data_IF_741422450172
#
_entry.id   IF_741422450172
#
_cell.length_a   1.000
_cell.length_b   1.000
_cell.length_c   1.000
_cell.angle_alpha   90.00
_cell.angle_beta   90.00
_cell.angle_gamma   90.00
#
_symmetry.space_group_name_H-M   'P 1'
#
loop_
_entity.id
_entity.type
_entity.pdbx_description
1 polymer ?
#
# COMPACT_ATOMS: atom_id res chain seq x y z
N UNK A 1 -8.39 8.23 -25.86
CA UNK A 1 -7.37 8.00 -24.43
C UNK A 1 -6.42 7.60 -24.42
N UNK A 2 -5.96 5.96 -25.30
CA UNK A 2 -5.01 5.13 -25.10
C UNK A 2 -4.02 5.38 -25.85
N UNK A 3 -3.84 6.47 -26.55
CA UNK A 3 -2.59 7.15 -27.63
C UNK A 3 -1.31 7.28 -26.74
N UNK A 4 -0.42 6.03 -26.88
CA UNK A 4 0.75 5.80 -26.15
C UNK A 4 0.86 4.99 -25.81
N UNK A 5 -0.08 4.13 -25.12
CA UNK A 5 0.11 3.04 -24.09
C UNK A 5 0.39 2.05 -25.45
N UNK A 6 1.58 1.11 -24.64
CA UNK A 6 1.99 0.06 -25.59
C UNK A 6 0.93 -1.29 -25.00
N UNK A 7 0.92 -2.31 -26.00
CA UNK A 7 0.21 -3.59 -26.17
C UNK A 7 0.81 -4.59 -24.57
N UNK A 8 1.86 -4.00 -24.18
CA UNK A 8 2.38 -4.49 -23.04
C UNK A 8 1.69 -4.01 -21.57
N UNK A 9 1.99 -2.38 -21.53
CA UNK A 9 1.43 -1.65 -20.54
C UNK A 9 -0.23 -2.12 -20.76
N UNK A 10 -1.13 -2.65 -21.41
CA UNK A 10 -2.08 -2.88 -21.78
C UNK A 10 -2.39 -4.51 -20.89
N UNK A 11 -1.33 -5.09 -21.26
CA UNK A 11 -2.12 -6.57 -20.64
C UNK A 11 -1.07 -6.67 -19.13
N UNK A 12 -0.14 -6.03 -18.70
CA UNK A 12 0.19 -5.72 -17.51
C UNK A 12 -0.87 -5.11 -16.68
N UNK A 13 -1.46 -4.28 -17.33
CA UNK A 13 -2.49 -4.11 -16.41
C UNK A 13 -3.51 -4.71 -16.13
N UNK A 14 -4.38 -5.90 -17.28
CA UNK A 14 -4.75 -6.85 -16.94
C UNK A 14 -4.93 -7.82 -15.95
N UNK A 15 -3.03 -8.05 -15.96
CA UNK A 15 -2.25 -8.77 -15.37
C UNK A 15 -2.81 -8.60 -13.85
N UNK A 16 -2.59 -7.09 -13.61
CA UNK A 16 -2.75 -6.45 -12.28
C UNK A 16 -4.78 -6.72 -11.44
N UNK A 17 -5.09 -6.32 -12.64
CA UNK A 17 -6.46 -6.38 -12.53
C UNK A 17 -6.69 -7.77 -12.16
N UNK A 18 -6.69 -8.81 -12.66
CA UNK A 18 -7.07 -10.44 -12.19
C UNK A 18 -6.21 -10.79 -10.83
N UNK A 19 -5.15 -10.15 -10.82
CA UNK A 19 -4.43 -10.68 -9.56
C UNK A 19 -5.24 -9.38 -8.13
N UNK A 20 -5.55 -8.70 -8.47
CA UNK A 20 -6.14 -8.00 -7.17
C UNK A 20 -7.85 -8.38 -6.73
N UNK A 21 -8.33 -8.97 -8.01
CA UNK A 21 -9.85 -9.55 -8.06
C UNK A 21 -8.95 -10.99 -7.49
N UNK A 22 -8.21 -11.76 -7.65
CA UNK A 22 -8.49 -12.92 -6.70
C UNK A 22 -7.57 -12.75 -5.15
N UNK A 23 -6.80 -11.80 -5.05
CA UNK A 23 -6.28 -11.36 -3.56
C UNK A 23 -7.39 -10.43 -2.89
N UNK A 24 -8.25 -10.22 -3.31
CA UNK A 24 -9.42 -9.18 -2.77
C UNK A 24 -10.58 -10.26 -2.40
N UNK A 25 -10.59 -10.98 -3.03
CA UNK A 25 -12.21 -11.87 -3.22
C UNK A 25 -11.47 -13.03 -1.49
N UNK A 26 -10.40 -12.85 -1.53
CA UNK A 26 -10.15 -13.72 -0.62
C UNK A 26 -9.61 -12.68 1.31
N UNK A 27 -8.70 -11.35 0.56
CA UNK A 27 -8.51 -10.36 1.82
C UNK A 27 -9.11 -10.05 3.03
N UNK A 28 -10.95 -9.45 2.47
CA UNK A 28 -11.79 -9.14 3.41
C UNK A 28 -12.67 -10.57 4.21
N UNK A 29 -12.06 -11.82 4.01
CA UNK A 29 -12.82 -12.90 4.58
C UNK A 29 -11.35 -13.37 5.24
N UNK A 30 -10.37 -13.17 5.27
CA UNK A 30 -9.23 -13.96 6.00
C UNK A 30 -9.98 -13.56 7.23
N UNK A 31 -9.98 -12.71 8.29
CA UNK A 31 -9.95 -12.28 9.42
C UNK A 31 -11.42 -12.86 9.74
N UNK A 32 -12.26 -13.00 9.05
CA UNK A 32 -13.56 -13.93 9.33
C UNK A 32 -13.28 -15.70 9.46
N UNK A 33 -12.64 -16.09 8.25
CA UNK A 33 -12.09 -17.58 8.51
C UNK A 33 -11.19 -17.74 9.53
N UNK A 34 -10.14 -16.99 9.94
CA UNK A 34 -9.11 -17.34 10.75
C UNK A 34 -9.78 -17.20 12.03
N UNK A 35 -11.05 -16.48 12.76
CA UNK A 35 -11.84 -16.77 13.62
C UNK A 35 -12.71 -17.32 13.64
N UNK A 36 -13.56 -17.26 13.04
CA UNK A 36 -14.74 -18.11 13.04
C UNK A 36 -14.46 -19.28 12.48
N UNK A 37 -13.64 -19.98 11.83
CA UNK A 37 -13.21 -21.25 11.30
C UNK A 37 -12.12 -21.99 11.70
N UNK A 38 -11.21 -20.99 12.07
CA UNK A 38 -10.04 -21.52 12.46
C UNK A 38 -9.28 -21.42 14.05
N UNK A 39 -10.29 -20.55 14.66
CA UNK A 39 -10.54 -20.31 16.51
C UNK A 39 -9.29 -19.56 16.35
N UNK A 40 -8.77 -18.93 15.69
CA UNK A 40 -7.28 -17.82 15.51
C UNK A 40 -7.70 -16.25 16.34
N UNK A 41 -6.96 -16.28 17.34
CA UNK A 41 -7.22 -14.92 17.98
C UNK A 41 -6.58 -13.73 17.27
N UNK A 42 -6.76 -12.45 18.07
CA UNK A 42 -6.18 -11.01 17.46
C UNK A 42 -4.71 -11.49 17.36
N UNK A 43 -3.91 -11.98 18.33
CA UNK A 43 -2.80 -11.99 18.51
C UNK A 43 -1.90 -12.78 17.05
N UNK A 44 -2.93 -13.83 16.98
CA UNK A 44 -2.35 -14.68 15.64
C UNK A 44 -2.94 -13.74 14.29
N UNK A 45 -3.67 -12.92 14.02
CA UNK A 45 -3.99 -12.42 12.97
C UNK A 45 -2.90 -11.36 13.10
N UNK A 46 -2.27 -10.32 14.08
CA UNK A 46 -1.43 -9.57 14.21
C UNK A 46 -0.15 -10.22 13.68
N UNK A 47 0.28 -11.63 14.08
CA UNK A 47 1.59 -11.77 13.68
C UNK A 47 1.54 -12.41 12.17
N UNK A 48 0.41 -12.38 11.83
CA UNK A 48 0.13 -12.93 10.21
C UNK A 48 0.51 -11.84 9.31
N UNK A 49 -0.54 -11.23 9.64
CA UNK A 49 -0.74 -9.66 8.68
C UNK A 49 0.95 -8.97 8.75
N UNK A 50 1.31 -8.70 9.95
CA UNK A 50 2.81 -8.16 10.30
C UNK A 50 3.70 -8.81 9.41
N UNK A 51 4.12 -10.30 9.41
CA UNK A 51 5.11 -10.79 8.85
C UNK A 51 4.59 -10.79 7.53
N UNK A 52 3.49 -10.89 6.68
CA UNK A 52 3.15 -10.76 5.41
C UNK A 52 2.84 -9.41 4.69
N UNK A 53 2.87 -8.11 5.37
CA UNK A 53 2.93 -6.94 4.68
C UNK A 53 4.78 -6.60 5.01
N UNK A 54 5.13 -6.91 6.33
CA UNK A 54 6.87 -6.47 6.01
C UNK A 54 7.55 -7.25 5.25
N UNK A 55 7.30 -8.48 4.71
CA UNK A 55 8.17 -9.16 3.93
C UNK A 55 7.90 -8.86 2.53
N UNK A 56 6.74 -7.97 2.21
CA UNK A 56 6.27 -7.85 0.88
C UNK A 56 7.31 -6.00 0.59
N UNK A 57 7.58 -5.62 1.79
CA UNK A 57 7.76 -4.08 1.69
C UNK A 57 9.87 -4.28 1.83
N UNK A 58 10.40 -5.35 2.24
CA UNK A 58 11.53 -5.80 2.56
C UNK A 58 11.86 -6.58 1.25
N UNK A 59 11.20 -7.14 0.23
CA UNK A 59 11.31 -8.00 -0.96
C UNK A 59 11.32 -6.86 -2.01
N UNK A 60 10.39 -6.15 -1.96
CA UNK A 60 10.71 -4.94 -2.74
C UNK A 60 12.05 -4.21 -3.45
N UNK A 61 12.49 -4.25 -2.21
CA UNK A 61 14.04 -3.33 -2.30
C UNK A 61 15.19 -4.31 -3.10
N UNK A 62 15.02 -5.74 -2.60
CA UNK A 62 15.88 -6.46 -3.41
C UNK A 62 15.48 -7.03 -4.49
N UNK A 63 13.82 -6.87 -5.29
CA UNK A 63 13.53 -7.30 -6.03
C UNK A 63 13.86 -6.28 -7.30
N UNK A 64 14.21 -5.20 -6.64
CA UNK A 64 14.71 -3.85 -7.71
C UNK A 64 15.88 -4.27 -8.17
N UNK A 65 16.85 -4.20 -7.18
CA UNK A 65 18.24 -4.60 -7.63
C UNK A 65 18.66 -5.86 -7.97
N UNK A 66 18.17 -7.55 -8.05
CA UNK A 66 18.14 -7.62 -8.49
C UNK A 66 17.64 -7.76 -10.32
N UNK A 67 16.56 -6.98 -10.19
CA UNK A 67 16.00 -7.11 -11.68
C UNK A 67 16.90 -6.10 -12.82
N UNK A 68 17.77 -5.36 -12.25
CA UNK A 68 18.61 -4.83 -12.72
C UNK A 68 19.54 -4.81 -12.84
N UNK A 69 19.91 -6.00 -12.00
CA UNK A 69 21.81 -6.70 -12.45
C UNK A 69 21.27 -7.84 -13.43
N UNK A 70 20.13 -8.58 -13.38
CA UNK A 70 19.62 -9.76 -14.18
C UNK A 70 19.28 -9.21 -15.89
N UNK A 71 18.91 -8.16 -15.75
CA UNK A 71 17.92 -8.04 -17.32
C UNK A 71 16.87 -8.69 -17.63
N UNK A 72 16.14 -9.66 -16.80
CA UNK A 72 15.64 -10.48 -16.63
C UNK A 72 14.24 -10.35 -16.05
N UNK A 73 13.64 -9.01 -16.55
CA UNK A 73 12.09 -8.68 -15.94
C UNK A 73 10.99 -9.65 -15.68
N UNK A 74 10.60 -9.78 -16.99
CA UNK A 74 9.46 -10.86 -17.08
C UNK A 74 9.49 -12.26 -16.47
N UNK A 75 10.99 -12.66 -16.12
CA UNK A 75 10.93 -14.09 -15.50
C UNK A 75 10.70 -13.77 -13.98
N UNK A 76 11.11 -12.55 -13.46
CA UNK A 76 10.76 -12.73 -12.50
C UNK A 76 9.22 -11.57 -11.86
N UNK A 77 9.13 -11.65 -12.42
CA UNK A 77 7.34 -11.16 -12.91
C UNK A 77 6.29 -12.45 -12.55
N UNK A 78 7.10 -13.19 -13.57
CA UNK A 78 6.33 -14.21 -13.74
C UNK A 78 6.36 -15.88 -12.37
N UNK A 79 7.97 -15.40 -12.20
CA UNK A 79 8.03 -16.19 -10.63
C UNK A 79 7.04 -15.55 -9.62
N UNK A 80 7.36 -14.44 -9.55
CA UNK A 80 6.51 -13.72 -8.21
C UNK A 80 4.37 -13.68 -8.20
N UNK A 81 4.11 -13.58 -9.48
CA UNK A 81 2.89 -13.73 -10.28
C UNK A 81 2.21 -15.50 -9.68
N UNK A 82 3.12 -16.23 -10.23
CA UNK A 82 2.89 -17.60 -10.30
C UNK A 82 3.13 -18.28 -8.56
N UNK A 83 3.95 -17.29 -7.96
CA UNK A 83 3.85 -17.88 -6.23
C UNK A 83 2.59 -17.58 -5.59
N UNK A 84 2.52 -16.65 -6.15
CA UNK A 84 1.17 -15.70 -5.58
C UNK A 84 0.04 -16.49 -5.77
N UNK A 85 -0.15 -16.75 -6.77
CA UNK A 85 -1.41 -17.58 -7.69
C UNK A 85 -1.31 -18.95 -7.34
N UNK A 86 -0.34 -19.49 -7.03
CA UNK A 86 0.13 -20.78 -5.91
C UNK A 86 -0.63 -20.74 -4.76
N UNK A 87 0.30 -20.01 -3.95
CA UNK A 87 -0.34 -19.79 -2.51
C UNK A 87 -1.76 -19.83 -2.68
N UNK A 88 -2.48 -18.62 -2.80
CA UNK A 88 -3.81 -18.10 -2.35
C UNK A 88 -4.82 -19.47 -2.38
N UNK A 89 -4.75 -20.01 -3.18
CA UNK A 89 -6.01 -21.34 -2.89
C UNK A 89 -5.54 -22.01 -2.08
N UNK A 90 -4.73 -22.34 -1.56
CA UNK A 90 -4.14 -22.99 -0.18
C UNK A 90 -4.88 -22.72 0.91
N UNK A 91 -5.08 -21.45 0.99
CA UNK A 91 -5.59 -20.96 2.25
C UNK A 91 -7.18 -22.03 2.20
N UNK A 92 -7.61 -22.53 1.22
CA UNK A 92 -8.78 -23.15 1.47
C UNK A 92 -8.71 -24.24 1.66
N UNK A 93 -7.41 -25.15 2.03
CA UNK A 93 -6.89 -26.75 2.74
C UNK A 93 -6.47 -25.96 4.43
N UNK A 94 -6.54 -24.91 4.85
CA UNK A 94 -5.48 -24.70 5.96
C UNK A 94 -6.60 -25.53 7.25
N UNK A 95 -5.94 -26.00 7.89
CA UNK A 95 -6.70 -26.18 9.32
C UNK A 95 -6.15 -25.19 10.39
N UNK A 96 -4.88 -24.57 10.42
CA UNK A 96 -4.57 -24.10 11.36
C UNK A 96 -4.09 -22.67 11.14
N UNK A 97 -3.91 -21.73 11.80
CA UNK A 97 -3.73 -20.07 11.59
C UNK A 97 -2.47 -20.37 11.24
N UNK A 98 -0.82 -21.57 11.65
CA UNK A 98 -0.15 -21.19 11.04
C UNK A 98 0.55 -21.89 9.41
N UNK A 99 -0.74 -22.69 8.98
CA UNK A 99 -0.77 -23.09 7.89
C UNK A 99 -1.03 -21.53 6.99
N UNK A 100 -1.85 -20.54 7.73
CA UNK A 100 -2.06 -19.45 6.79
C UNK A 100 -1.61 -18.35 7.10
N UNK A 101 0.01 -18.33 7.60
CA UNK A 101 0.74 -18.01 7.97
C UNK A 101 1.88 -17.79 6.95
N UNK A 102 2.38 -18.99 6.85
CA UNK A 102 3.30 -19.81 5.67
C UNK A 102 2.26 -19.48 3.81
N UNK A 103 1.11 -19.72 4.21
CA UNK A 103 0.57 -19.50 2.93
C UNK A 103 0.68 -17.91 2.62
N UNK A 104 0.12 -16.72 3.32
CA UNK A 104 0.64 -15.15 3.32
C UNK A 104 1.76 -15.08 3.50
N UNK A 105 2.41 -15.51 3.92
CA UNK A 105 4.32 -15.05 3.71
C UNK A 105 4.90 -15.76 2.18
N UNK A 106 3.95 -16.92 1.89
CA UNK A 106 4.27 -16.94 0.04
C UNK A 106 3.69 -16.34 -0.25
N UNK A 107 2.85 -15.43 -0.57
CA UNK A 107 2.06 -14.84 -1.28
C UNK A 107 2.42 -13.32 -0.86
N UNK A 108 2.81 -13.10 -0.43
CA UNK A 108 3.67 -11.56 0.04
C UNK A 108 5.09 -11.86 -0.40
N UNK A 109 5.85 -12.85 -0.43
CA UNK A 109 7.08 -12.81 -1.32
C UNK A 109 6.71 -12.95 -2.38
N UNK A 110 6.17 -13.55 -3.27
CA UNK A 110 5.29 -13.45 -5.05
C UNK A 110 5.09 -12.33 -4.94
N UNK A 111 4.53 -10.93 -4.08
CA UNK A 111 4.45 -9.86 -4.44
C UNK A 111 5.41 -8.73 -4.25
N UNK A 112 6.57 -9.54 -3.03
CA UNK A 112 7.81 -8.61 -2.72
C UNK A 112 8.58 -8.67 -4.42
N UNK A 113 8.82 -10.23 -5.24
CA UNK A 113 9.65 -10.28 -6.00
C UNK A 113 9.25 -9.80 -7.25
N UNK A 114 7.76 -9.49 -7.56
CA UNK A 114 7.13 -9.24 -8.55
C UNK A 114 7.12 -7.71 -8.82
N UNK A 115 7.27 -6.77 -7.54
CA UNK A 115 6.17 -5.27 -8.10
C UNK A 115 7.79 -4.35 -8.56
N UNK A 116 8.79 -4.28 -8.20
CA UNK A 116 9.52 -3.51 -8.59
C UNK A 116 9.83 -3.75 -9.79
N UNK A 117 10.05 -5.24 -10.46
CA UNK A 117 10.48 -5.70 -11.75
C UNK A 117 9.32 -5.53 -12.79
N UNK A 118 8.03 -5.29 -12.32
CA UNK A 118 6.89 -5.04 -12.74
C UNK A 118 6.93 -3.84 -13.38
N UNK A 119 7.13 -2.52 -12.42
CA UNK A 119 7.19 -1.25 -12.57
C UNK A 119 8.48 -0.80 -13.15
N UNK A 120 9.54 -1.66 -13.24
CA UNK A 120 10.62 -1.29 -14.23
C UNK A 120 9.96 -1.54 -15.47
N UNK A 121 9.28 -2.47 -15.79
CA UNK A 121 8.86 -2.74 -17.20
C UNK A 121 8.47 -2.06 -17.67
N UNK A 122 7.16 -1.67 -16.65
CA UNK A 122 6.36 -0.74 -17.44
C UNK A 122 6.64 0.63 -17.69
N UNK A 123 8.07 0.94 -17.29
CA UNK A 123 8.56 2.17 -17.41
C UNK A 123 9.45 2.07 -18.58
N UNK A 124 9.82 0.92 -18.74
CA UNK A 124 10.91 1.07 -19.87
C UNK A 124 9.94 0.64 -21.44
N UNK A 125 8.61 0.11 -21.10
CA UNK A 125 7.67 0.05 -22.54
C UNK A 125 6.97 0.88 -23.20
N UNK A 126 7.74 2.47 -22.30
CA UNK A 126 7.35 3.52 -22.85
C UNK A 126 8.02 4.98 -23.00
N UNK A 127 7.33 6.04 -23.78
CA UNK A 127 8.58 6.98 -23.50
C UNK A 127 8.62 7.50 -21.91
N UNK A 128 9.61 8.21 -21.69
CA UNK A 128 9.69 8.79 -20.34
C UNK A 128 8.51 9.75 -19.98
N UNK A 129 7.82 11.02 -21.64
CA UNK A 129 6.82 11.78 -21.07
C UNK A 129 5.11 11.05 -20.97
N UNK A 130 5.57 10.03 -21.26
CA UNK A 130 3.98 9.52 -21.24
C UNK A 130 3.83 8.20 -19.85
N UNK A 131 4.85 8.32 -18.87
CA UNK A 131 4.82 7.64 -17.95
C UNK A 131 4.27 7.74 -16.70
N UNK A 132 3.46 8.86 -16.79
CA UNK A 132 2.35 9.37 -15.90
C UNK A 132 1.14 8.28 -16.19
N UNK A 133 0.78 8.55 -17.70
CA UNK A 133 -0.61 8.03 -18.21
C UNK A 133 -0.46 6.58 -18.13
N UNK A 134 0.58 5.61 -18.05
CA UNK A 134 0.93 4.00 -17.99
C UNK A 134 0.41 4.29 -16.69
N UNK A 135 1.53 4.37 -15.60
CA UNK A 135 1.51 4.25 -14.33
C UNK A 135 0.23 4.44 -13.77
N UNK A 136 -0.77 5.82 -13.87
CA UNK A 136 -2.19 5.96 -14.03
C UNK A 136 -3.24 4.93 -14.42
N UNK A 137 -3.14 3.94 -15.53
CA UNK A 137 -3.73 3.27 -16.08
C UNK A 137 -3.25 2.13 -15.25
N UNK A 138 -2.61 1.26 -15.40
CA UNK A 138 -2.03 0.56 -14.43
C UNK A 138 -2.67 0.39 -12.73
N UNK A 139 -2.53 1.34 -12.08
CA UNK A 139 -3.66 2.18 -10.95
C UNK A 139 -4.45 1.68 -10.97
N UNK A 140 -5.52 2.49 -12.08
CA UNK A 140 -6.81 2.66 -12.22
C UNK A 140 -7.63 0.65 -12.61
N UNK A 141 -6.60 -0.01 -13.03
CA UNK A 141 -7.07 -1.70 -12.98
C UNK A 141 -6.86 -2.50 -12.11
N UNK A 142 -5.10 -1.73 -10.43
CA UNK A 142 -5.59 -2.52 -9.85
C UNK A 142 -6.54 -1.78 -8.60
N UNK A 143 -6.97 -1.08 -8.86
CA UNK A 143 -8.32 -0.42 -8.16
C UNK A 143 -9.57 -1.02 -8.71
N UNK A 144 -9.51 -1.22 -10.09
CA UNK A 144 -10.68 -1.95 -10.30
C UNK A 144 -10.89 -3.45 -9.69
N UNK A 145 -9.90 -3.69 -9.68
CA UNK A 145 -9.76 -5.16 -8.97
C UNK A 145 -10.02 -5.57 -7.86
N UNK A 146 -9.52 -4.63 -6.86
CA UNK A 146 -10.14 -4.43 -5.72
C UNK A 146 -11.47 -3.65 -5.46
N UNK A 147 -11.96 -3.39 -6.25
CA UNK A 147 -13.53 -3.02 -6.16
C UNK A 147 -14.25 -4.70 -6.79
N UNK A 148 -14.01 -5.16 -8.12
CA UNK A 148 -14.74 -6.34 -8.51
C UNK A 148 -14.41 -7.68 -7.22
N UNK A 149 -13.22 -8.03 -7.09
CA UNK A 149 -12.83 -8.66 -5.92
C UNK A 149 -13.72 -9.08 -4.97
N UNK A 150 -14.37 -8.17 -4.31
CA UNK A 150 -15.03 -8.19 -3.01
C UNK A 150 -16.43 -8.16 -3.37
N UNK A 151 -17.01 -7.75 -4.54
CA UNK A 151 -17.89 -7.68 -5.46
C UNK A 151 -18.52 -8.90 -5.72
N UNK A 152 -17.39 -9.72 -6.36
CA UNK A 152 -17.45 -11.56 -6.63
C UNK A 152 -17.87 -11.80 -5.45
N UNK A 153 -16.49 -11.67 -4.84
CA UNK A 153 -16.85 -12.44 -3.21
C UNK A 153 -18.45 -12.62 -2.19
N UNK A 154 -18.74 -11.46 -1.97
CA UNK A 154 -19.90 -11.25 -1.64
C UNK A 154 -20.84 -11.66 -2.54
N UNK A 155 -20.99 -11.89 -3.63
CA UNK A 155 -22.06 -12.23 -4.69
C UNK A 155 -22.28 -13.89 -4.23
N UNK A 156 -21.18 -14.08 -4.53
CA UNK A 156 -20.78 -15.99 -4.10
C UNK A 156 -21.15 -16.50 -2.81
N UNK A 157 -21.05 -15.72 -2.17
CA UNK A 157 -21.39 -15.82 -0.51
C UNK A 157 -22.83 -15.48 -0.23
N UNK A 158 -23.59 -14.62 -0.94
CA UNK A 158 -25.07 -14.68 -0.81
C UNK A 158 -25.61 -15.45 -1.26
N UNK A 159 -25.30 -15.62 -3.09
CA UNK A 159 -26.04 -16.90 -3.72
C UNK A 159 -25.71 -18.31 -4.61
N UNK A 160 -24.52 -18.43 -3.83
CA UNK A 160 -23.83 -19.73 -4.37
C UNK A 160 -23.62 -20.56 -3.14
N UNK A 161 -23.16 -20.03 -2.03
CA UNK A 161 -22.06 -20.86 -0.86
C UNK A 161 -22.03 -20.01 -0.08
N UNK A 162 -21.96 -20.76 1.54
CA UNK A 162 -21.46 -19.83 2.70
C UNK A 162 -20.53 -20.52 3.42
N UNK A 163 -19.35 -21.37 2.59
CA UNK A 163 -18.23 -21.79 2.41
C UNK A 163 -17.24 -21.20 2.42
N UNK A 164 -16.41 -20.54 3.03
CA UNK A 164 -15.53 -19.33 2.73
C UNK A 164 -14.15 -20.48 1.65
N UNK A 165 -14.12 -21.66 2.20
CA UNK A 165 -13.47 -22.75 1.48
C UNK A 165 -13.10 -22.36 -0.27
N UNK A 166 -14.59 -22.59 -0.78
CA UNK A 166 -15.38 -22.89 -2.02
C UNK A 166 -15.14 -21.51 -2.62
N UNK A 167 -15.63 -19.99 -1.75
CA UNK A 167 -14.77 -18.85 -2.40
C UNK A 167 -13.52 -18.62 -2.64
N UNK A 168 -12.48 -19.13 -1.84
CA UNK A 168 -10.90 -19.14 -2.03
C UNK A 168 -10.50 -20.30 -3.08
N UNK A 169 -11.14 -20.82 -3.62
CA UNK A 169 -10.87 -21.91 -4.83
C UNK A 169 -11.09 -21.09 -5.99
N UNK A 170 -12.48 -20.54 -5.98
CA UNK A 170 -12.34 -19.55 -7.24
C UNK A 170 -11.79 -18.47 -7.16
N UNK A 171 -11.13 -18.09 -6.17
CA UNK A 171 -9.57 -16.96 -6.71
C UNK A 171 -8.61 -17.23 -6.67
N UNK A 172 -8.88 -19.18 -7.11
CA UNK A 172 -7.84 -19.26 -7.78
C UNK A 172 -7.82 -18.67 -9.87
N UNK A 173 -9.32 -18.74 -10.32
CA UNK A 173 -9.45 -18.49 -11.17
C UNK A 173 -8.97 -17.10 -12.10
N UNK A 174 -8.93 -16.23 -11.36
CA UNK A 174 -8.81 -15.38 -12.04
C UNK A 174 -6.82 -14.45 -11.52
N UNK A 175 -6.43 -15.47 -10.71
CA UNK A 175 -4.82 -15.60 -10.92
C UNK A 175 -4.08 -16.82 -11.78
N UNK A 176 -4.78 -17.45 -11.52
CA UNK A 176 -4.78 -18.35 -13.16
C UNK A 176 -4.58 -17.84 -14.54
N UNK A 177 -5.66 -17.35 -14.73
CA UNK A 177 -5.86 -15.90 -15.64
C UNK A 177 -5.02 -15.28 -15.88
N UNK A 178 -4.14 -14.55 -14.78
CA UNK A 178 -2.83 -13.42 -14.74
C UNK A 178 -1.43 -14.01 -15.30
N UNK A 179 -1.29 -15.24 -15.17
CA UNK A 179 -0.39 -16.23 -15.28
C UNK A 179 0.24 -16.27 -16.75
N UNK A 180 -1.43 -16.63 -17.14
CA UNK A 180 -1.44 -17.23 -18.80
C UNK A 180 -1.33 -15.65 -18.85
N UNK A 181 -1.70 -14.93 -18.86
CA UNK A 181 -1.58 -13.73 -19.60
C UNK A 181 -0.03 -13.09 -20.02
N UNK A 182 0.73 -13.53 -18.71
CA UNK A 182 2.18 -13.06 -18.33
C UNK A 182 2.60 -13.98 -19.42
N UNK A 183 2.66 -15.28 -19.67
CA UNK A 183 3.48 -16.04 -20.22
C UNK A 183 3.64 -15.78 -21.93
N UNK A 184 2.00 -15.67 -22.10
CA UNK A 184 1.69 -15.73 -23.61
C UNK A 184 1.81 -14.28 -24.12
N UNK A 185 1.56 -13.51 -23.38
CA UNK A 185 1.49 -11.85 -24.01
C UNK A 185 2.10 -10.81 -23.65
N UNK A 186 2.79 -10.93 -22.29
CA UNK A 186 4.19 -10.22 -21.93
C UNK A 186 4.97 -10.48 -22.60
N UNK A 187 5.82 -9.22 -23.14
CA UNK A 187 6.98 -9.27 -23.78
C UNK A 187 8.44 -8.36 -22.64
N UNK A 188 9.58 -8.90 -22.98
CA UNK A 188 10.68 -8.70 -22.44
C UNK A 188 10.94 -7.14 -22.87
N UNK A 189 11.25 -6.30 -22.38
CA UNK A 189 11.80 -4.86 -22.92
C UNK A 189 13.29 -4.72 -22.88
N UNK A 190 14.19 -4.33 -23.91
CA UNK A 190 15.68 -3.99 -23.68
C UNK A 190 15.46 -2.47 -22.94
N UNK A 191 15.73 -2.23 -22.07
CA UNK A 191 15.39 -0.64 -21.27
C UNK A 191 16.51 0.00 -22.79
N UNK A 192 16.06 1.11 -22.97
CA UNK A 192 16.29 2.51 -23.89
C UNK A 192 18.04 2.98 -22.65
N UNK A 193 18.58 2.31 -23.96
CA UNK A 193 19.82 3.18 -23.47
C UNK A 193 19.75 4.75 -23.02
N UNK A 194 19.44 5.08 -21.42
CA UNK A 194 19.52 6.26 -21.01
C UNK A 194 20.99 6.62 -20.75
N UNK A 195 21.71 7.42 -21.20
CA UNK A 195 23.21 7.42 -20.71
C UNK A 195 23.62 8.15 -19.15
N UNK A 196 22.42 7.66 -18.71
CA UNK A 196 23.10 8.28 -16.96
C UNK A 196 23.65 6.77 -16.69
N UNK A 197 24.70 7.27 -16.13
CA UNK A 197 25.48 6.27 -15.51
C UNK A 197 24.82 5.36 -14.15
N UNK A 198 24.92 4.52 -14.93
CA UNK A 198 24.20 3.20 -13.77
C UNK A 198 24.23 3.38 -12.37
N UNK A 199 23.83 3.72 -11.45
CA UNK A 199 24.14 3.92 -9.88
C UNK A 199 24.83 2.40 -9.55
N UNK A 200 26.00 2.26 -10.22
CA UNK A 200 26.92 1.13 -9.64
C UNK A 200 27.22 1.70 -8.21
N UNK A 201 26.55 0.30 -7.32
CA UNK A 201 26.89 0.24 -5.91
C UNK A 201 25.75 0.65 -5.18
N UNK A 202 24.30 0.48 -5.40
CA UNK A 202 23.72 0.42 -4.03
C UNK A 202 23.86 0.14 -3.31
N UNK A 203 24.34 0.48 -1.96
CA UNK A 203 24.24 -0.25 -0.48
C UNK A 203 23.55 1.01 0.15
N UNK A 204 22.16 0.24 0.21
CA UNK A 204 21.14 0.84 1.55
C UNK A 204 21.62 1.20 2.58
N UNK A 205 22.71 0.26 3.29
CA UNK A 205 23.47 0.90 4.42
C UNK A 205 24.61 1.62 4.81
N UNK A 206 25.05 1.71 3.49
CA UNK A 206 26.65 2.21 3.49
C UNK A 206 26.98 3.81 3.21
N UNK A 207 25.85 4.61 3.83
CA UNK A 207 26.04 5.75 3.40
C UNK A 207 25.09 7.01 4.51
N UNK A 208 24.13 6.14 5.26
CA UNK A 208 23.06 6.74 5.94
C UNK A 208 23.04 7.93 6.93
N UNK A 209 25.07 8.02 7.16
CA UNK A 209 24.66 8.98 8.79
C UNK A 209 24.74 10.51 8.52
N UNK A 210 25.26 10.87 7.18
CA UNK A 210 25.16 12.48 6.63
C UNK A 210 24.90 13.12 5.46
N UNK A 211 23.94 11.93 5.13
CA UNK A 211 23.31 12.41 3.82
C UNK A 211 22.33 13.22 4.01
N UNK A 212 21.13 13.12 4.67
CA UNK A 212 19.82 13.87 4.82
C UNK A 212 19.98 14.98 6.03
N UNK A 213 19.39 15.79 5.61
CA UNK A 213 18.71 17.12 6.42
C UNK A 213 18.20 16.60 8.02
N UNK A 214 18.21 17.26 8.98
CA UNK A 214 17.36 16.71 10.19
C UNK A 214 16.07 16.52 9.61
N UNK A 215 15.52 17.39 9.41
CA UNK A 215 13.45 17.50 8.98
C UNK A 215 13.07 15.98 8.14
N UNK A 216 14.21 15.39 7.28
CA UNK A 216 13.92 14.20 6.76
C UNK A 216 14.11 13.15 7.89
N UNK A 217 15.38 13.11 8.73
CA UNK A 217 15.62 11.98 9.70
C UNK A 217 13.98 12.18 10.78
N UNK A 218 14.24 13.29 11.11
CA UNK A 218 12.31 13.61 12.44
C UNK A 218 10.99 12.83 11.82
N UNK A 219 11.06 13.37 10.32
CA UNK A 219 10.13 12.91 9.15
C UNK A 219 9.65 11.43 9.59
N UNK A 220 11.14 10.81 9.39
CA UNK A 220 11.29 9.30 8.98
C UNK A 220 10.77 8.99 10.82
N UNK A 221 11.08 9.08 11.58
CA UNK A 221 10.99 8.84 12.85
C UNK A 221 9.35 8.72 13.24
N UNK A 222 8.55 10.22 12.96
CA UNK A 222 7.78 10.63 13.04
C UNK A 222 6.94 9.67 12.59
N UNK A 223 6.96 9.25 10.79
CA UNK A 223 6.02 8.41 10.59
C UNK A 223 6.58 6.73 11.24
N UNK A 224 7.45 6.35 11.31
CA UNK A 224 7.64 5.12 12.20
C UNK A 224 6.48 5.25 13.57
N UNK A 225 6.63 6.02 14.47
CA UNK A 225 5.46 6.68 15.44
C UNK A 225 4.15 6.15 14.72
N UNK A 226 4.09 6.86 13.33
CA UNK A 226 2.44 6.71 13.35
C UNK A 226 2.36 5.26 12.97
N UNK A 227 3.26 4.94 12.02
CA UNK A 227 3.39 3.49 11.60
C UNK A 227 3.50 2.70 12.59
N UNK A 228 3.73 2.54 13.51
CA UNK A 228 3.32 1.69 14.71
C UNK A 228 1.87 1.57 15.76
N UNK A 229 1.26 2.97 15.50
CA UNK A 229 -0.25 2.84 15.79
C UNK A 229 -1.11 2.91 14.42
N UNK A 230 -1.06 2.59 13.44
CA UNK A 230 -1.39 2.33 12.27
C UNK A 230 -0.97 0.54 11.44
N UNK A 231 -1.64 -0.32 12.34
CA UNK A 231 -1.64 -1.39 12.16
C UNK A 231 -2.50 -2.24 10.76
N UNK A 232 -2.18 -3.04 10.40
CA UNK A 232 -3.10 -3.89 9.54
C UNK A 232 -4.78 -3.85 9.70
N UNK A 233 -5.34 -3.24 8.44
CA UNK A 233 -6.55 -3.28 8.58
C UNK A 233 -7.83 -4.46 8.43
N UNK A 234 -6.76 -5.53 8.64
CA UNK A 234 -7.65 -6.65 9.41
C UNK A 234 -8.24 -6.71 10.90
N UNK A 235 -7.46 -5.79 11.74
CA UNK A 235 -8.13 -5.66 12.31
C UNK A 235 -9.36 -4.62 12.48
N UNK A 236 -9.67 -3.75 11.42
CA UNK A 236 -11.18 -3.13 11.43
C UNK A 236 -12.04 -3.90 11.06
N UNK A 237 -11.64 -5.12 10.15
CA UNK A 237 -12.74 -6.14 9.89
C UNK A 237 -13.29 -6.88 11.02
N UNK A 238 -12.09 -7.19 11.77
CA UNK A 238 -12.21 -8.06 13.10
C UNK A 238 -13.34 -7.59 14.16
N UNK A 239 -13.40 -6.00 14.00
CA UNK A 239 -14.32 -5.53 15.13
C UNK A 239 -15.36 -4.93 14.22
N UNK A 240 -15.62 -5.20 12.70
CA UNK A 240 -16.85 -5.04 12.06
C UNK A 240 -17.65 -6.73 12.19
N UNK A 241 -16.57 -7.73 13.09
CA UNK A 241 -17.18 -8.93 12.80
C UNK A 241 -17.85 -9.12 14.35
N UNK A 242 -16.69 -8.37 15.11
CA UNK A 242 -17.55 -8.64 16.58
C UNK A 242 -18.46 -7.58 16.87
N UNK A 243 -19.07 -6.46 15.95
CA UNK A 243 -20.20 -5.79 16.28
C UNK A 243 -21.41 -6.24 15.85
N UNK A 244 -21.10 -7.31 14.73
CA UNK A 244 -22.33 -8.21 14.25
C UNK A 244 -22.28 -8.11 12.68
N UNK A 245 -21.14 -7.29 11.94
CA UNK A 245 -21.45 -7.11 10.79
C UNK A 245 -21.42 -8.80 9.86
N UNK A 246 -22.17 -9.14 9.04
CA UNK A 246 -22.55 -10.23 8.98
C UNK A 246 -21.12 -10.71 7.80
N UNK A 247 -20.66 -12.03 7.34
CA UNK A 247 -19.65 -12.68 6.21
C UNK A 247 -19.99 -12.03 5.15
N UNK A 248 -20.73 -11.86 4.48
CA UNK A 248 -21.54 -11.50 3.15
C UNK A 248 -21.53 -9.79 3.14
N UNK A 249 -21.34 -9.37 4.41
CA UNK A 249 -21.34 -8.19 4.56
C UNK A 249 -19.92 -7.17 4.47
N UNK A 250 -19.06 -7.96 5.00
CA UNK A 250 -17.99 -7.97 5.09
C UNK A 250 -17.01 -7.65 3.54
N UNK A 251 -17.08 -8.48 2.96
CA UNK A 251 -16.81 -7.63 1.19
C UNK A 251 -17.11 -6.29 0.71
N UNK A 252 -18.38 -6.45 1.15
CA UNK A 252 -18.98 -4.60 0.76
C UNK A 252 -18.79 -4.09 1.81
N UNK A 253 -18.74 -4.09 2.96
CA UNK A 253 -17.93 -3.00 3.73
C UNK A 253 -16.42 -2.86 3.01
N UNK A 254 -15.47 -3.34 3.09
CA UNK A 254 -14.36 -3.10 2.45
C UNK A 254 -14.12 -2.42 0.97
N UNK A 255 -14.96 -3.28 0.17
CA UNK A 255 -15.49 -2.29 -1.09
C UNK A 255 -16.17 -0.69 -1.00
N UNK A 256 -16.72 -0.52 0.62
CA UNK A 256 -16.75 0.61 0.82
C UNK A 256 -16.19 1.87 0.87
N UNK A 257 -14.69 1.09 1.80
CA UNK A 257 -13.36 1.73 1.76
C UNK A 257 -12.65 2.18 0.83
N UNK A 258 -12.44 1.16 -0.59
CA UNK A 258 -11.77 1.12 -1.60
C UNK A 258 -12.25 2.71 -2.38
N UNK A 259 -13.95 2.14 -2.89
CA UNK A 259 -14.67 3.54 -3.36
C UNK A 259 -14.17 4.96 -2.78
N UNK A 260 -14.47 4.88 -1.47
CA UNK A 260 -13.91 6.01 -1.00
C UNK A 260 -12.67 6.73 -0.85
N UNK A 261 -11.79 5.89 -0.61
CA UNK A 261 -10.21 5.70 -0.92
C UNK A 261 -9.72 5.91 -2.57
N UNK A 262 -10.55 5.79 -3.35
CA UNK A 262 -10.67 6.03 -4.84
C UNK A 262 -10.91 7.18 -5.19
N UNK A 263 -11.98 7.84 -4.56
CA UNK A 263 -13.06 9.24 -4.56
C UNK A 263 -11.97 10.43 -3.90
N UNK A 264 -11.61 10.09 -2.96
CA UNK A 264 -10.80 11.27 -2.33
C UNK A 264 -9.36 11.48 -2.23
N UNK A 265 -8.71 10.37 -3.00
CA UNK A 265 -6.84 10.53 -3.58
C UNK A 265 -7.09 11.89 -4.53
N UNK A 266 -7.87 11.96 -5.47
CA UNK A 266 -7.38 13.03 -6.52
C UNK A 266 -7.76 14.58 -5.86
N UNK A 267 -9.05 14.51 -5.07
CA UNK A 267 -8.92 15.65 -4.31
C UNK A 267 -8.07 15.82 -3.28
N UNK A 268 -7.83 14.94 -2.26
CA UNK A 268 -6.52 15.21 -1.44
C UNK A 268 -5.57 15.21 -2.20
N UNK A 269 -4.99 15.22 -2.78
CA UNK A 269 -3.56 14.95 -3.88
C UNK A 269 -3.82 17.16 -4.09
N UNK A 270 -4.89 17.96 -4.57
CA UNK A 270 -4.93 18.78 -5.38
C UNK A 270 -5.00 19.64 -3.91
N UNK A 271 -5.60 19.34 -2.45
CA UNK A 271 -5.72 19.99 -1.86
C UNK A 271 -4.17 20.33 -1.20
N UNK A 272 -3.39 19.23 -1.19
CA UNK A 272 -1.96 18.95 -0.70
C UNK A 272 -1.04 19.86 -1.68
N UNK A 273 -1.80 19.99 -2.92
CA UNK A 273 -0.78 21.23 -3.47
C UNK A 273 -0.79 22.16 -3.83
N UNK A 274 -2.30 22.57 -3.07
CA UNK A 274 -2.88 23.79 -2.80
C UNK A 274 -2.56 24.65 -0.99
N UNK A 275 -2.32 23.95 -0.30
CA UNK A 275 -2.12 23.77 1.17
C UNK A 275 -1.07 23.44 1.52
N UNK A 276 -0.22 24.06 2.28
CA UNK A 276 0.97 23.51 3.49
C UNK A 276 0.80 22.29 3.25
N UNK A 277 1.46 20.79 2.42
CA UNK A 277 1.73 20.12 2.93
C UNK A 277 1.30 19.24 4.12
N UNK A 278 1.83 20.32 5.23
CA UNK A 278 2.18 19.50 6.36
C UNK A 278 1.18 19.76 7.28
N UNK A 279 0.09 20.50 6.72
CA UNK A 279 -1.36 20.71 7.40
C UNK A 279 -2.26 19.77 6.96
N UNK A 280 -1.90 19.22 5.83
CA UNK A 280 -3.06 18.37 5.09
C UNK A 280 -2.24 16.68 5.93
N UNK A 281 -1.10 16.77 6.09
CA UNK A 281 -1.13 15.37 6.53
C UNK A 281 -1.13 15.53 8.23
N UNK A 282 -1.17 16.29 9.03
CA UNK A 282 -1.44 16.50 10.15
C UNK A 282 -3.31 16.39 10.35
N UNK A 283 -4.02 17.06 9.34
CA UNK A 283 -5.29 16.57 9.76
C UNK A 283 -5.77 14.95 9.02
N UNK A 284 -5.12 14.55 8.04
CA UNK A 284 -5.46 13.18 7.91
C UNK A 284 -4.64 12.31 9.21
N UNK A 285 -4.06 12.64 9.93
CA UNK A 285 -3.10 11.90 10.94
C UNK A 285 -4.65 12.11 12.53
N UNK A 286 -5.18 13.21 11.97
CA UNK A 286 -6.08 13.88 13.13
C UNK A 286 -7.51 12.82 12.82
N UNK A 287 -7.60 12.76 11.97
CA UNK A 287 -9.09 12.13 11.50
C UNK A 287 -8.86 10.43 11.87
N UNK A 288 -7.37 10.19 10.97
CA UNK A 288 -7.63 8.91 11.54
C UNK A 288 -7.44 8.30 12.93
N UNK A 289 -7.03 9.58 13.85
CA UNK A 289 -6.40 9.03 15.71
C UNK A 289 -8.03 9.58 15.85
N UNK A 290 -8.69 10.17 15.57
CA UNK A 290 -10.26 10.23 15.96
C UNK A 290 -11.28 9.15 15.29
N UNK A 291 -10.66 8.61 14.20
CA UNK A 291 -11.49 7.26 13.78
C UNK A 291 -11.61 5.64 14.61
N UNK A 292 -9.68 5.96 14.72
CA UNK A 292 -9.75 4.97 15.80
C UNK A 292 -9.70 5.20 16.88
N UNK A 293 -9.78 6.08 17.33
CA UNK A 293 -10.68 6.02 19.47
C UNK A 293 -12.43 5.90 18.97
N UNK A 294 -12.97 6.34 17.71
CA UNK A 294 -14.32 6.05 17.47
C UNK A 294 -14.35 4.51 17.68
N UNK A 295 -13.64 3.73 16.67
CA UNK A 295 -13.79 2.29 16.59
C UNK A 295 -13.77 1.43 17.70
N UNK A 296 -12.97 1.88 19.03
CA UNK A 296 -12.42 1.91 20.36
C UNK A 296 -13.78 2.11 21.19
N UNK A 297 -14.93 2.92 20.94
CA UNK A 297 -16.27 2.69 21.77
C UNK A 297 -17.37 2.73 21.03
N UNK A 298 -17.10 1.97 19.31
CA UNK A 298 -18.29 1.88 18.57
C UNK A 298 -19.04 0.40 19.06
N UNK A 299 -20.57 0.66 19.37
CA UNK A 299 -21.23 -0.59 20.13
C UNK A 299 -22.29 -0.89 18.71
N UNK A 300 -22.37 -0.20 17.52
CA UNK A 300 -23.75 -0.45 17.08
C UNK A 300 -22.81 -0.51 15.08
N UNK A 301 -23.55 -2.07 14.09
CA UNK A 301 -23.25 -1.93 12.79
C UNK A 301 -23.54 -0.48 12.05
N UNK A 302 -24.15 0.17 11.81
CA UNK A 302 -23.96 1.50 11.15
C UNK A 302 -22.59 2.57 11.85
N UNK A 303 -22.11 2.13 13.11
CA UNK A 303 -21.05 2.73 13.63
C UNK A 303 -19.60 2.70 12.17
N UNK A 304 -19.54 1.27 12.15
CA UNK A 304 -18.86 0.75 11.57
C UNK A 304 -18.63 1.17 9.99
N UNK A 305 -19.77 1.07 9.33
CA UNK A 305 -19.99 1.73 7.92
C UNK A 305 -19.43 2.90 7.79
N UNK A 306 -20.39 3.96 8.82
CA UNK A 306 -19.71 5.35 8.97
C UNK A 306 -18.24 5.61 8.85
N UNK A 307 -17.69 4.62 9.84
CA UNK A 307 -15.98 4.67 10.31
C UNK A 307 -15.33 4.64 9.08
N UNK A 308 -15.65 2.90 7.91
CA UNK A 308 -15.23 2.51 7.59
C UNK A 308 -15.03 4.13 5.73
N UNK A 309 -16.14 4.71 5.81
CA UNK A 309 -16.09 5.78 4.89
C UNK A 309 -14.91 6.63 5.07
N UNK A 310 -15.38 7.30 6.58
CA UNK A 310 -14.55 8.24 6.90
C UNK A 310 -12.74 7.61 6.62
N UNK A 311 -12.53 6.81 7.05
CA UNK A 311 -11.33 5.98 7.32
C UNK A 311 -10.48 6.05 5.62
N UNK A 312 -11.36 6.05 4.46
CA UNK A 312 -11.10 6.22 2.94
C UNK A 312 -10.81 7.65 3.48
N UNK A 313 -11.15 8.58 3.66
CA UNK A 313 -10.87 10.08 3.53
C UNK A 313 -9.32 10.24 4.09
N UNK A 314 -8.95 9.40 5.13
CA UNK A 314 -7.70 9.40 5.54
C UNK A 314 -6.74 9.06 4.53
N UNK A 315 -6.73 7.88 3.67
CA UNK A 315 -5.84 7.60 3.55
C UNK A 315 -5.85 8.76 1.92
N UNK A 316 -7.15 9.19 1.22
CA UNK A 316 -6.94 10.37 0.33
C UNK A 316 -6.43 11.57 0.78
N UNK A 317 -6.38 12.21 2.08
CA UNK A 317 -5.49 12.78 2.61
C UNK A 317 -3.94 13.15 2.77
N UNK A 318 -3.63 11.74 2.84
CA UNK A 318 -2.22 11.52 3.57
C UNK A 318 -1.46 11.14 2.38
N UNK A 319 -2.11 9.78 1.82
CA UNK A 319 -0.63 8.73 0.46
C UNK A 319 -0.25 9.98 -0.41
N UNK A 320 -0.71 10.64 -0.94
CA UNK A 320 -0.26 11.56 -1.89
C UNK A 320 0.99 12.93 -1.14
N UNK A 321 0.40 13.22 0.11
CA UNK A 321 1.04 14.25 0.57
C UNK A 321 2.13 13.94 0.95
N UNK A 322 1.99 12.58 2.18
CA UNK A 322 3.52 12.02 2.74
C UNK A 322 4.26 12.22 1.44
N UNK A 323 4.58 11.30 0.53
CA UNK A 323 5.13 11.22 -0.50
C UNK A 323 5.43 12.35 -1.53
N UNK A 324 4.73 13.25 -1.40
CA UNK A 324 5.65 14.72 -1.77
C UNK A 324 5.96 15.16 -1.27
N UNK A 325 5.83 15.44 0.43
CA UNK A 325 6.79 16.16 1.06
C UNK A 325 8.04 15.28 1.49
N UNK A 326 8.08 14.12 1.11
CA UNK A 326 9.84 13.37 0.78
C UNK A 326 10.39 14.03 -0.09
N UNK A 327 9.66 14.23 -1.51
CA UNK A 327 10.48 14.96 -2.39
C UNK A 327 10.52 16.91 -1.88
N UNK A 328 10.20 17.61 -1.16
CA UNK A 328 9.76 18.48 -0.80
C UNK A 328 11.73 18.95 0.40
N UNK A 329 11.66 17.86 0.77
CA UNK A 329 12.71 18.47 2.21
C UNK A 329 13.66 17.76 1.59
N UNK A 330 13.91 16.83 0.56
CA UNK A 330 15.37 15.97 0.05
C UNK A 330 15.67 16.89 -1.21
N UNK A 331 16.62 16.82 -1.44
CA UNK A 331 17.59 17.38 -2.55
C UNK A 331 17.10 16.38 -4.13
N UNK A 332 17.06 16.57 -5.12
CA UNK A 332 16.46 15.86 -6.24
C UNK A 332 17.33 14.87 -6.64
N UNK A 333 18.22 14.51 -6.34
CA UNK A 333 19.65 13.59 -6.75
C UNK A 333 19.80 12.83 -5.31
N UNK A 334 18.86 12.42 -4.48
CA UNK A 334 18.70 12.09 -3.23
C UNK A 334 16.81 11.40 -3.00
N UNK A 335 16.58 12.19 -3.97
CA UNK A 335 15.13 11.28 -3.61
C UNK A 335 14.89 9.79 -3.80
N UNK A 336 15.68 9.29 -4.41
CA UNK A 336 15.24 7.64 -4.67
C UNK A 336 15.84 7.40 -3.81
N UNK A 337 16.88 7.63 -2.67
CA UNK A 337 17.22 6.90 -1.80
C UNK A 337 16.40 7.21 -0.50
N UNK A 338 15.47 8.24 -0.64
CA UNK A 338 14.69 8.86 0.69
C UNK A 338 13.19 8.25 0.58
N UNK A 339 12.75 8.08 -0.52
CA UNK A 339 11.78 6.86 -0.62
C UNK A 339 11.96 5.96 -0.45
N UNK A 340 13.25 5.20 -0.67
CA UNK A 340 13.49 4.07 -0.42
C UNK A 340 13.67 3.74 1.20
N UNK A 341 13.81 4.74 1.71
CA UNK A 341 14.19 4.13 3.22
C UNK A 341 12.72 4.61 3.97
N UNK A 342 12.37 5.82 3.58
CA UNK A 342 10.55 5.85 3.97
C UNK A 342 10.18 5.00 4.04
N UNK A 343 9.79 4.02 2.25
CA UNK A 343 9.09 2.55 1.88
C UNK A 343 9.48 1.40 3.32
N UNK A 344 10.82 1.21 3.47
CA UNK A 344 11.73 0.65 4.53
C UNK A 344 11.48 0.55 5.76
N UNK A 345 10.98 1.90 5.89
CA UNK A 345 11.00 2.25 7.91
C UNK A 345 9.36 2.25 7.75
N UNK A 346 8.71 2.58 7.19
CA UNK A 346 7.33 2.34 6.80
C UNK A 346 6.75 0.48 7.06
N UNK A 347 7.04 -0.22 6.26
CA UNK A 347 7.11 -1.34 6.14
C UNK A 347 7.70 -2.47 6.62
N UNK A 348 8.89 -1.67 7.83
CA UNK A 348 9.16 -2.78 8.94
C UNK A 348 8.32 -2.41 10.02
N UNK A 349 8.17 -1.55 10.34
CA UNK A 349 6.95 -0.97 11.15
C UNK A 349 5.71 -1.54 11.08
N UNK A 350 5.13 -2.27 10.29
CA UNK A 350 4.22 -2.82 10.13
C UNK A 350 3.90 -4.03 10.60
N UNK A 351 4.86 -4.80 11.12
CA UNK A 351 4.90 -5.78 11.90
C UNK A 351 4.93 -5.49 13.21
N UNK A 352 5.75 -4.69 13.87
CA UNK A 352 5.87 -4.38 15.47
C UNK A 352 4.24 -3.67 15.41
N UNK A 353 3.83 -3.20 14.62
CA UNK A 353 2.49 -2.19 14.82
C UNK A 353 1.38 -3.51 14.86
N UNK A 354 1.28 -4.36 14.19
CA UNK A 354 0.05 -5.56 14.09
C UNK A 354 0.16 -6.29 14.67
N UNK A 355 1.33 -6.88 15.34
CA UNK A 355 1.56 -8.06 16.75
C UNK A 355 1.42 -6.95 18.14
N UNK A 356 1.64 -5.65 18.13
CA UNK A 356 1.24 -4.90 19.47
C UNK A 356 -0.11 -4.80 19.36
N UNK A 357 -0.96 -4.21 18.64
CA UNK A 357 -2.51 -4.14 18.09
C UNK A 357 -3.19 -5.54 18.57
N UNK A 358 -2.63 -6.57 17.80
CA UNK A 358 -3.40 -8.07 18.04
C UNK A 358 -3.18 -8.66 19.87
N UNK A 359 -1.68 -8.24 20.34
CA UNK A 359 -1.64 -8.58 21.63
C UNK A 359 -2.33 -7.70 22.47
N UNK A 360 -2.30 -6.32 22.56
CA UNK A 360 -3.05 -5.10 22.84
C UNK A 360 -4.30 -5.84 22.73
N UNK A 361 -5.41 -5.94 21.57
CA UNK A 361 -6.58 -6.67 21.62
C UNK A 361 -6.98 -7.74 22.46
N UNK A 362 -6.06 -8.59 22.85
CA UNK A 362 -6.38 -10.64 23.23
C UNK A 362 -5.71 -9.98 24.72
N UNK A 363 -5.19 -9.28 25.11
CA UNK A 363 -5.03 -9.34 26.93
C UNK A 363 -5.52 -7.98 27.79
N UNK A 364 -5.51 -7.12 26.64
CA UNK A 364 -6.44 -5.92 27.27
C UNK A 364 -7.72 -5.24 26.81
N UNK A 365 -7.94 -6.00 25.27
CA UNK A 365 -8.79 -5.29 24.94
C UNK A 365 -9.42 -4.95 23.66
N UNK A 366 -10.04 -4.55 22.48
CA UNK A 366 -10.69 -3.84 22.03
C UNK A 366 -10.37 -2.12 21.99
N UNK A 367 -11.20 -2.01 23.30
CA UNK A 367 -10.83 -0.45 24.00
C UNK A 367 -9.49 0.52 23.82
N UNK A 368 -8.72 -0.97 24.37
CA UNK A 368 -6.99 0.02 24.97
C UNK A 368 -6.45 -0.50 23.44
N UNK A 369 -6.53 -1.49 22.54
CA UNK A 369 -5.87 -2.03 21.35
C UNK A 369 -6.21 -0.23 19.65
N UNK A 370 -7.60 -0.54 20.15
CA UNK A 370 -7.58 1.03 18.91
C UNK A 370 -7.31 2.28 19.71
N UNK A 371 -7.33 2.61 21.12
CA UNK A 371 -6.66 3.84 22.29
C UNK A 371 -5.46 3.80 22.03
N UNK A 372 -4.48 2.94 21.51
CA UNK A 372 -3.13 2.83 21.78
C UNK A 372 -2.34 3.12 20.00
N UNK A 373 -3.47 3.17 19.02
CA UNK A 373 -3.42 3.42 17.74
C UNK A 373 -3.72 4.57 17.45
N UNK A 374 -5.10 5.52 18.09
CA UNK A 374 -5.65 6.59 18.41
C UNK A 374 -4.41 7.37 18.99
N UNK A 375 -3.60 7.24 20.14
CA UNK A 375 -3.08 7.94 20.97
C UNK A 375 -1.60 8.01 20.07
N UNK A 376 -1.14 6.80 19.54
CA UNK A 376 0.30 6.98 18.93
C UNK A 376 0.19 7.79 17.64
N UNK A 377 -1.30 8.14 16.57
CA UNK A 377 -1.53 8.74 15.49
C UNK A 377 -1.44 10.77 16.38
N UNK A 378 -1.96 10.95 17.22
CA UNK A 378 -2.29 11.97 17.80
C UNK A 378 -0.61 12.53 18.30
N UNK A 379 0.02 11.82 18.80
CA UNK A 379 1.64 11.90 19.22
C UNK A 379 2.43 12.23 18.02
N UNK A 380 1.96 11.43 16.99
CA UNK A 380 2.94 11.77 15.75
C UNK A 380 2.43 12.88 15.18
N UNK A 381 0.74 13.45 15.14
CA UNK A 381 0.83 14.61 15.01
C UNK A 381 1.36 15.74 15.72
N UNK A 382 1.34 15.85 16.81
CA UNK A 382 2.03 16.78 17.72
C UNK A 382 3.38 16.97 16.98
N UNK A 383 4.02 15.70 17.50
CA UNK A 383 5.82 15.35 17.14
C UNK A 383 5.77 16.50 15.43
N UNK A 384 5.28 16.23 14.45
CA UNK A 384 5.40 16.48 13.14
C UNK A 384 4.94 18.48 12.96
N UNK A 385 4.06 18.71 14.00
CA UNK A 385 4.06 20.10 14.18
C UNK A 385 5.39 20.56 15.07
N UNK A 386 5.88 19.99 16.29
CA UNK A 386 6.98 20.54 17.17
C UNK A 386 8.53 20.57 16.27
N UNK A 387 8.57 19.50 15.07
CA UNK A 387 9.52 19.53 14.23
C UNK A 387 9.76 19.62 12.98
N UNK A 388 8.84 19.25 12.21
CA UNK A 388 8.86 20.01 10.95
C UNK A 388 8.59 21.30 10.67
N UNK A 389 9.38 21.88 11.38
CA UNK A 389 9.13 23.34 10.34
C UNK A 389 8.31 23.71 9.02
N UNK A 390 8.16 25.27 8.79
CA UNK A 390 7.67 25.76 7.11
C UNK A 390 9.54 26.14 6.91
N UNK A 391 9.65 25.59 6.08
CA UNK A 391 10.59 25.89 5.33
C UNK A 391 10.03 27.18 4.50
N UNK A 392 10.44 28.14 4.64
CA UNK A 392 10.77 29.13 3.84
C UNK A 392 11.07 28.99 2.49
N UNK A 393 10.39 28.87 1.47
CA UNK A 393 11.09 28.90 -0.09
C UNK A 393 11.41 30.21 0.09
N UNK A 394 12.62 30.07 0.15
CA UNK A 394 13.28 31.55 -0.58
C UNK A 394 12.53 31.54 -1.93
N UNK A 395 11.85 32.50 -2.67
CA UNK A 395 11.46 33.33 -3.41
C UNK A 395 12.85 33.23 -4.13
N UNK A 396 13.10 32.38 -5.43
CA UNK A 396 14.07 32.82 -5.88
C UNK A 396 13.64 34.59 -6.63
N UNK A 397 15.03 35.24 -5.72
CA UNK A 397 15.13 36.51 -5.97
C UNK A 397 15.27 36.84 -7.26
N UNK A 398 14.36 37.23 -8.46
CA UNK A 398 14.96 38.17 -9.38
C UNK A 398 15.65 38.22 -9.53
N UNK A 399 16.72 38.44 -10.33
CA UNK A 399 17.84 38.72 -9.83
C UNK A 399 17.86 39.90 -10.87
N UNK A 400 18.15 41.01 -10.28
CA UNK A 400 17.68 42.66 -10.81
C UNK A 400 18.62 43.38 -12.12
N UNK A 401 19.81 42.13 -11.72
CA UNK A 401 20.89 41.67 -13.13
C UNK A 401 20.57 41.65 -14.97
N UNK A 402 19.78 41.10 -14.62
CA UNK A 402 19.19 40.69 -16.43
C UNK A 402 18.10 41.44 -16.99
N UNK A 403 17.66 42.77 -16.13
CA UNK A 403 16.83 43.93 -16.72
C UNK A 403 17.50 44.68 -17.37
N UNK A 404 18.84 45.10 -17.25
CA UNK A 404 19.70 46.05 -17.90
C UNK A 404 20.35 45.53 -18.88
N UNK A 405 20.40 44.18 -20.03
CA UNK A 405 20.79 44.30 -21.40
C UNK A 405 20.25 43.94 -22.21
N UNK A 406 18.46 44.61 -22.34
CA UNK A 406 17.95 45.00 -23.44
C UNK A 406 17.65 46.57 -23.90
N UNK A 407 17.90 47.41 -23.35
CA UNK A 407 17.72 48.96 -23.48
C UNK A 407 19.63 49.61 -24.30
N UNK A 408 20.57 48.78 -24.83
CA UNK A 408 20.95 49.43 -25.71
C UNK A 408 20.90 49.10 -27.33
N UNK A 409 20.35 49.15 -27.84
CA UNK A 409 20.34 49.24 -29.39
C UNK A 409 19.66 49.67 -30.05
#
# INVERSE_FOLDING_TARGET
>A
MLSGITKNILILGFVSFLTDVSSEMIYPLLPVFLTAVLGAGPASIGIIEGIAESTASILKLFSGWLSDKAKKRKSLILAGYSLSTISRPLVAIASSWLHVLFIRFSDRVGKGIRTAPRDALIADSVHPSVWGKAFGFHRAMDHAGAVIGPLIASLLLYTFTHDYRTIFWFAAIPGILSVILIIFFVREVTPLKTDSPAVSGFNPFYHSGGIFAPEFKHFVIIIVIFTLGNSSDAFLILRAIELGVTSEQIPLLWLTLHIIKMISSTPGGAISDRFDRRYVIISGWLVYSMIYFAFAYASQIYHVWVLFAFYGIYFGLTEGAERALVSDIVSPEKRGIAYGLYHFATGISLLPASVLMGFIWQWLGVKAAFSFGAILAMTSSVLFVIFIKKRIIMEKSDDPTEVMSHRSI
#
